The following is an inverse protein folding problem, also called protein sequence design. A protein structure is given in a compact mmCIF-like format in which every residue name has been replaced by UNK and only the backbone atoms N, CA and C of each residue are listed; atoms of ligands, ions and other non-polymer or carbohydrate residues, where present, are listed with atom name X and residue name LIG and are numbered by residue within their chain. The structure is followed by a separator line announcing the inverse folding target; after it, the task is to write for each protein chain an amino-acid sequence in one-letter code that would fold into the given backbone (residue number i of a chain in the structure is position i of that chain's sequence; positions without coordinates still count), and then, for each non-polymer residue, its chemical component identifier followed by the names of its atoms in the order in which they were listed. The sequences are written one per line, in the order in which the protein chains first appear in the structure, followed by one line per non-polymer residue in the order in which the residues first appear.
data_IF_837016114699
#
_entry.id   IF_837016114699
#
_cell.length_a   1.000
_cell.length_b   1.000
_cell.length_c   1.000
_cell.angle_alpha   90.00
_cell.angle_beta   90.00
_cell.angle_gamma   90.00
#
_symmetry.space_group_name_H-M   'P 1'
#
loop_
_entity.id
_entity.type
_entity.pdbx_description
1 polymer ?
#
# COMPACT_ATOMS: atom_id res chain seq x y z
N UNK A 1 -39.51 16.68 16.00
CA UNK A 1 -39.78 16.04 15.23
C UNK A 1 -38.72 16.64 14.66
N UNK A 2 -37.42 15.92 14.57
CA UNK A 2 -35.81 16.01 13.59
C UNK A 2 -35.70 15.45 12.80
N UNK A 3 -35.09 16.22 11.32
CA UNK A 3 -34.92 15.86 10.28
C UNK A 3 -33.77 15.17 10.02
N UNK A 4 -34.19 13.54 9.51
CA UNK A 4 -33.23 12.65 9.02
C UNK A 4 -31.81 12.97 8.11
N UNK A 5 -30.79 13.35 8.18
CA UNK A 5 -29.43 13.85 7.39
C UNK A 5 -29.14 12.16 7.23
N UNK A 6 -29.74 11.99 5.34
CA UNK A 6 -29.29 10.45 5.11
C UNK A 6 -27.61 10.70 4.65
N UNK A 7 -26.91 9.83 5.04
CA UNK A 7 -25.54 9.59 4.89
C UNK A 7 -25.54 8.58 3.58
N UNK A 8 -25.12 9.24 2.81
CA UNK A 8 -25.05 8.52 1.40
C UNK A 8 -23.80 7.39 1.54
N UNK A 9 -23.62 6.19 1.58
CA UNK A 9 -22.75 5.63 1.33
C UNK A 9 -22.05 5.70 -0.16
N UNK A 10 -20.55 6.19 -0.01
CA UNK A 10 -19.44 5.60 -1.23
C UNK A 10 -19.23 4.49 -1.66
N UNK A 11 -19.98 4.14 -2.54
CA UNK A 11 -20.36 2.96 -3.67
C UNK A 11 -20.27 3.72 -4.67
N UNK A 12 -19.13 4.35 -5.44
CA UNK A 12 -18.99 4.55 -6.40
C UNK A 12 -19.13 3.57 -7.37
N UNK A 13 -20.45 3.37 -8.19
CA UNK A 13 -20.71 2.54 -9.28
C UNK A 13 -20.65 3.70 -10.17
N UNK A 14 -19.74 3.62 -11.22
CA UNK A 14 -19.64 4.71 -12.17
C UNK A 14 -19.70 3.86 -13.55
N UNK A 15 -21.40 3.93 -14.04
CA UNK A 15 -21.68 3.54 -15.04
C UNK A 15 -21.43 4.57 -16.31
N UNK A 16 -20.29 4.49 -17.15
CA UNK A 16 -20.46 5.24 -18.33
C UNK A 16 -21.38 4.34 -19.39
N UNK A 17 -21.76 5.26 -19.94
CA UNK A 17 -22.80 5.38 -20.88
C UNK A 17 -21.88 5.47 -21.86
N UNK A 18 -22.16 4.83 -22.87
CA UNK A 18 -21.25 4.84 -24.60
C UNK A 18 -22.51 5.39 -25.47
N UNK A 19 -21.81 6.50 -26.20
CA UNK A 19 -22.16 7.35 -27.32
C UNK A 19 -21.49 6.98 -28.07
N UNK A 20 -22.13 6.54 -29.89
CA UNK A 20 -20.88 5.81 -31.08
C UNK A 20 -20.54 7.68 -31.49
N UNK A 21 -19.61 7.87 -31.78
CA UNK A 21 -18.88 8.50 -32.35
C UNK A 21 -17.97 7.86 -34.02
N UNK A 22 -18.64 8.04 -35.14
CA UNK A 22 -17.97 6.83 -35.93
C UNK A 22 -17.04 7.80 -36.87
N UNK A 23 -16.06 7.22 -37.13
CA UNK A 23 -15.46 7.23 -38.90
C UNK A 23 -14.17 8.20 -38.51
N UNK A 24 -13.35 7.95 -39.10
CA UNK A 24 -11.87 8.46 -39.77
C UNK A 24 -10.83 7.96 -39.29
N UNK A 25 -10.08 7.08 -40.58
CA UNK A 25 -9.08 6.20 -40.48
C UNK A 25 -7.45 7.29 -40.47
N UNK A 26 -6.74 6.46 -40.28
CA UNK A 26 -5.24 6.59 -40.62
C UNK A 26 -4.43 5.95 -39.63
N UNK A 27 -3.10 4.96 -40.34
CA UNK A 27 -3.03 3.73 -39.25
C UNK A 27 -1.41 4.70 -38.85
N UNK A 28 -1.65 4.45 -37.57
CA UNK A 28 -0.40 4.70 -36.88
C UNK A 28 -0.07 2.95 -36.06
N UNK A 29 1.18 2.85 -37.13
CA UNK A 29 1.38 1.36 -36.34
C UNK A 29 2.27 1.75 -35.23
N UNK A 30 1.23 0.49 -34.56
CA UNK A 30 2.11 0.29 -32.52
C UNK A 30 4.01 0.51 -32.70
N UNK A 31 4.47 0.96 -32.15
CA UNK A 31 5.76 0.99 -31.89
C UNK A 31 5.88 0.15 -30.80
N UNK A 32 6.66 -0.70 -30.74
CA UNK A 32 7.60 -2.13 -29.64
C UNK A 32 7.09 -1.46 -28.02
N UNK A 33 6.36 -2.40 -27.56
CA UNK A 33 6.37 -1.91 -25.69
C UNK A 33 7.66 -2.02 -25.52
N UNK A 34 7.96 -1.23 -24.25
CA UNK A 34 9.27 -0.82 -23.95
C UNK A 34 9.24 -2.08 -23.02
N UNK A 35 9.63 -2.94 -23.34
CA UNK A 35 10.82 -4.28 -22.46
C UNK A 35 11.40 -3.84 -21.77
N UNK A 36 11.40 -3.72 -20.39
CA UNK A 36 12.47 -3.75 -19.41
C UNK A 36 13.98 -4.07 -20.24
N UNK A 37 14.52 -3.47 -20.91
CA UNK A 37 15.89 -4.26 -21.07
C UNK A 37 16.63 -3.75 -19.70
N UNK A 38 16.81 -5.28 -18.75
CA UNK A 38 18.34 -4.70 -18.15
C UNK A 38 19.50 -3.96 -18.92
N UNK A 39 20.06 -2.87 -18.68
CA UNK A 39 21.66 -2.69 -19.29
C UNK A 39 22.44 -3.49 -18.13
N UNK A 40 23.26 -4.26 -18.67
CA UNK A 40 24.17 -4.40 -18.15
C UNK A 40 24.99 -3.28 -17.88
N UNK A 41 25.63 -2.90 -16.83
CA UNK A 41 26.97 -2.29 -16.80
C UNK A 41 27.95 -3.05 -15.84
N UNK A 42 28.58 -3.14 -16.66
CA UNK A 42 29.83 -4.12 -16.08
C UNK A 42 31.23 -3.13 -15.66
N UNK A 43 30.89 -2.41 -14.40
CA UNK A 43 32.00 -1.93 -13.14
C UNK A 43 31.57 -2.85 -12.26
N UNK A 44 32.69 -3.42 -11.69
CA UNK A 44 32.60 -4.23 -10.39
C UNK A 44 32.53 -3.36 -9.55
N UNK A 45 31.29 -2.65 -8.64
CA UNK A 45 31.17 -2.45 -7.51
C UNK A 45 30.48 -3.16 -7.05
N UNK A 46 31.00 -4.04 -5.19
CA UNK A 46 30.81 -5.07 -4.68
C UNK A 46 29.15 -4.46 -4.05
N UNK A 47 29.17 -3.87 -4.26
CA UNK A 47 27.21 -3.48 -3.44
C UNK A 47 26.55 -3.32 -4.75
N UNK A 48 26.12 -4.34 -5.42
CA UNK A 48 25.78 -5.02 -6.61
C UNK A 48 24.01 -4.64 -5.44
N UNK A 49 22.79 -4.12 -6.31
CA UNK A 49 21.58 -4.01 -5.98
C UNK A 49 21.01 -5.06 -5.91
N UNK A 50 20.05 -5.71 -4.85
CA UNK A 50 19.78 -7.20 -4.63
C UNK A 50 18.59 -7.22 -5.85
N UNK A 51 19.47 -8.13 -7.23
CA UNK A 51 18.83 -8.32 -8.42
C UNK A 51 17.62 -9.42 -8.30
N UNK A 52 16.30 -9.62 -8.85
CA UNK A 52 15.58 -10.33 -9.10
C UNK A 52 15.48 -10.86 -10.31
N UNK A 53 14.28 -11.95 -10.33
CA UNK A 53 13.49 -12.23 -11.32
C UNK A 53 12.72 -11.53 -11.34
N UNK A 54 11.95 -11.87 -12.69
CA UNK A 54 10.45 -11.17 -13.21
C UNK A 54 9.65 -12.01 -11.76
N UNK A 55 8.63 -11.01 -11.47
CA UNK A 55 7.43 -11.60 -11.04
C UNK A 55 6.62 -12.82 -11.55
N UNK A 56 6.04 -13.57 -10.70
CA UNK A 56 4.83 -14.74 -11.02
C UNK A 56 3.59 -14.24 -11.52
N UNK A 57 2.91 -15.03 -12.10
CA UNK A 57 1.13 -14.51 -11.79
C UNK A 57 1.24 -14.50 -10.71
N UNK A 58 -0.11 -13.86 -10.56
CA UNK A 58 -0.81 -13.21 -8.88
C UNK A 58 -1.82 -15.13 -8.74
N UNK A 59 -1.29 -15.32 -7.12
CA UNK A 59 -2.33 -16.68 -6.88
C UNK A 59 -3.21 -16.09 -5.32
N UNK A 60 -4.03 -16.11 -5.72
CA UNK A 60 -5.48 -15.48 -4.26
C UNK A 60 -4.22 -16.68 -2.97
N UNK A 61 -4.51 -15.55 -1.64
CA UNK A 61 -4.16 -16.78 -0.89
C UNK A 61 -4.75 -17.13 0.12
N UNK A 62 -6.15 -17.01 -0.54
CA UNK A 62 -7.23 -18.30 0.31
C UNK A 62 -7.63 -17.79 1.25
N UNK A 63 -8.62 -19.00 2.19
CA UNK A 63 -8.91 -19.23 3.57
C UNK A 63 -7.55 -19.51 4.15
N UNK A 64 -6.98 -19.43 5.73
CA UNK A 64 -8.10 -17.92 6.15
C UNK A 64 -8.07 -16.55 6.00
N UNK A 65 -6.73 -16.20 5.21
CA UNK A 65 -7.12 -15.05 5.26
C UNK A 65 -8.03 -14.25 4.22
N UNK A 66 -8.53 -14.73 2.92
CA UNK A 66 -9.34 -14.15 2.65
C UNK A 66 -10.54 -15.30 2.81
N UNK A 67 -12.31 -14.23 3.02
CA UNK A 67 -13.01 -14.80 3.19
C UNK A 67 -14.07 -14.25 2.39
N UNK A 68 -15.47 -14.62 2.91
CA UNK A 68 -16.47 -13.67 2.06
C UNK A 68 -16.60 -12.24 2.11
N UNK A 69 -15.89 -11.48 2.60
CA UNK A 69 -16.14 -10.38 2.94
C UNK A 69 -15.02 -9.44 1.99
N UNK A 70 -14.83 -7.99 2.39
CA UNK A 70 -13.47 -7.13 1.75
C UNK A 70 -12.79 -7.74 3.06
N UNK A 71 -11.54 -8.37 2.22
CA UNK A 71 -10.20 -8.69 2.90
C UNK A 71 -9.37 -7.64 2.09
N UNK A 72 -8.38 -6.64 2.64
CA UNK A 72 -7.45 -5.42 1.92
C UNK A 72 -6.51 -5.12 2.86
N UNK A 73 -5.25 -4.64 1.52
CA UNK A 73 -4.52 -3.06 2.57
C UNK A 73 -3.59 -4.27 3.78
N UNK A 74 -2.82 -5.21 3.48
CA UNK A 74 -2.28 -6.38 3.95
C UNK A 74 -0.69 -5.83 4.55
N UNK A 75 0.15 -6.39 5.79
CA UNK A 75 0.93 -6.43 5.83
C UNK A 75 1.58 -7.33 6.65
N UNK A 76 2.50 -7.98 6.35
CA UNK A 76 3.64 -9.50 6.61
C UNK A 76 4.58 -8.42 7.64
N UNK A 77 4.95 -9.74 8.93
CA UNK A 77 6.00 -9.45 9.33
C UNK A 77 7.46 -9.15 9.37
N UNK A 78 8.32 -9.15 9.49
CA UNK A 78 9.83 -9.30 9.16
C UNK A 78 10.12 -10.38 9.18
N UNK A 79 9.60 -11.53 10.43
CA UNK A 79 10.17 -13.14 10.60
C UNK A 79 9.23 -13.08 9.72
N UNK A 80 7.80 -12.84 8.63
CA UNK A 80 6.76 -13.83 8.50
C UNK A 80 5.88 -14.93 9.18
N UNK A 81 5.79 -14.64 10.37
CA UNK A 81 5.01 -15.20 11.00
C UNK A 81 3.84 -14.48 12.05
N UNK A 82 3.53 -13.12 11.41
CA UNK A 82 2.46 -12.39 11.37
C UNK A 82 2.12 -11.38 10.15
N UNK A 83 1.01 -11.52 10.33
CA UNK A 83 -0.12 -11.13 8.48
C UNK A 83 -0.78 -10.56 8.84
N UNK A 84 -0.47 -8.87 8.68
CA UNK A 84 -1.77 -8.15 9.03
C UNK A 84 -3.03 -8.01 8.25
N UNK A 85 -4.23 -7.37 8.08
CA UNK A 85 -4.97 -7.34 6.78
C UNK A 85 -6.02 -6.83 7.46
N UNK A 86 -6.73 -5.93 6.36
CA UNK A 86 -8.16 -4.90 7.16
C UNK A 86 -9.24 -6.26 6.41
N UNK A 87 -10.05 -5.46 7.50
CA UNK A 87 -11.62 -6.82 7.08
C UNK A 87 -12.57 -5.92 7.31
N UNK A 88 -13.66 -6.44 6.65
CA UNK A 88 -15.16 -6.54 7.28
C UNK A 88 -15.39 -7.12 8.07
N UNK A 89 -15.09 -8.10 8.25
CA UNK A 89 -15.19 -9.84 8.59
C UNK A 89 -16.26 -9.34 9.98
N UNK A 90 -17.29 -10.31 10.49
CA UNK A 90 -17.94 -9.91 11.59
C UNK A 90 -17.24 -10.48 12.89
N UNK A 91 -17.52 -9.84 13.94
CA UNK A 91 -17.01 -10.13 15.45
C UNK A 91 -15.46 -8.90 15.33
N UNK A 92 -15.84 -7.27 14.31
CA UNK A 92 -14.66 -6.44 14.55
C UNK A 92 -15.81 -5.49 15.03
N UNK A 93 -15.10 -4.29 15.44
CA UNK A 93 -15.50 -3.01 16.25
C UNK A 93 -16.11 -2.00 15.45
N UNK A 94 -15.61 -2.01 13.92
CA UNK A 94 -16.29 -1.25 13.20
C UNK A 94 -16.51 -1.52 11.99
N UNK A 95 -16.79 -0.88 10.58
CA UNK A 95 -16.49 -0.99 9.40
C UNK A 95 -15.50 -1.96 8.75
N UNK A 96 -14.27 -1.29 8.62
CA UNK A 96 -13.01 -2.20 8.44
C UNK A 96 -12.07 -2.11 9.57
N UNK A 97 -12.10 -3.42 9.92
CA UNK A 97 -11.04 -3.52 11.02
C UNK A 97 -9.39 -4.20 10.74
N UNK A 98 -8.17 -3.58 11.82
CA UNK A 98 -7.33 -4.17 11.20
C UNK A 98 -7.15 -6.17 12.25
N UNK A 99 -7.10 -6.81 11.12
CA UNK A 99 -6.96 -8.09 12.02
C UNK A 99 -5.52 -8.52 11.74
N UNK A 100 -5.26 -9.75 12.73
CA UNK A 100 -4.00 -10.53 12.61
C UNK A 100 -4.02 -12.04 12.63
N UNK A 101 -3.42 -12.92 11.48
CA UNK A 101 -3.29 -13.96 11.37
C UNK A 101 -1.81 -14.49 11.53
N UNK A 102 -1.43 -15.57 12.57
CA UNK A 102 -0.23 -16.15 12.44
C UNK A 102 -0.08 -17.04 12.67
N UNK A 103 1.21 -17.56 12.68
CA UNK A 103 1.91 -19.24 12.28
C UNK A 103 2.69 -19.35 13.11
N UNK A 104 3.46 -20.21 13.27
CA UNK A 104 4.55 -20.89 14.02
C UNK A 104 6.01 -20.97 13.28
N UNK A 105 6.03 -21.21 11.93
CA UNK A 105 6.72 -21.03 10.89
C UNK A 105 6.11 -20.64 9.18
N UNK A 106 7.20 -20.22 9.04
CA UNK A 106 7.15 -20.33 7.38
C UNK A 106 6.46 -20.89 6.68
N UNK A 107 6.50 -22.47 6.82
CA UNK A 107 6.16 -23.10 6.08
C UNK A 107 5.06 -23.98 5.94
N UNK A 108 4.53 -23.10 7.47
CA UNK A 108 2.73 -23.65 7.98
C UNK A 108 1.86 -22.73 7.50
N UNK A 109 0.40 -23.39 7.70
CA UNK A 109 -0.77 -22.59 6.80
C UNK A 109 -0.75 -21.42 8.07
N UNK A 110 -1.37 -20.30 7.67
CA UNK A 110 -1.84 -19.16 8.43
C UNK A 110 -3.07 -20.01 9.47
N UNK A 111 -2.76 -19.60 10.57
CA UNK A 111 -4.14 -19.66 11.79
C UNK A 111 -5.11 -18.61 11.08
N UNK A 112 -6.21 -18.53 12.20
CA UNK A 112 -7.99 -17.71 11.71
C UNK A 112 -7.44 -16.22 12.08
N UNK A 113 -7.51 -15.48 11.38
CA UNK A 113 -7.37 -13.82 12.01
C UNK A 113 -7.86 -13.86 12.92
N UNK A 114 -7.22 -12.97 13.72
CA UNK A 114 -8.04 -12.19 15.28
C UNK A 114 -7.69 -11.10 15.17
N UNK A 115 -8.98 -10.40 15.61
CA UNK A 115 -9.63 -8.65 15.77
C UNK A 115 -7.97 -8.47 17.05
N UNK A 116 -7.68 -6.94 16.18
CA UNK A 116 -6.79 -6.22 17.25
C UNK A 116 -7.61 -5.70 18.87
N UNK A 117 -9.14 -5.89 18.33
CA UNK A 117 -9.29 -5.21 19.60
C UNK A 117 -9.96 -4.17 19.21
N UNK A 118 -10.94 -3.47 20.27
CA UNK A 118 -11.33 -2.08 19.99
C UNK A 118 -10.56 -0.84 20.80
N UNK A 119 -9.59 -1.13 21.30
CA UNK A 119 -8.88 -0.38 21.99
C UNK A 119 -7.92 -0.05 20.66
N UNK A 120 -7.36 -0.91 19.70
CA UNK A 120 -6.99 -0.58 18.34
C UNK A 120 -7.66 0.28 17.41
N UNK A 121 -9.28 -0.70 16.91
CA UNK A 121 -9.61 -0.76 16.28
C UNK A 121 -11.13 0.45 16.63
N UNK A 122 -11.72 1.19 15.60
CA UNK A 122 -12.48 2.18 16.23
C UNK A 122 -14.16 1.58 15.90
N UNK A 123 -15.19 2.37 15.58
CA UNK A 123 -16.01 1.82 14.96
C UNK A 123 -16.00 2.64 13.89
N UNK A 124 -15.47 3.04 13.09
CA UNK A 124 -15.45 3.06 12.00
C UNK A 124 -14.39 2.55 11.33
N UNK A 125 -13.50 3.25 10.23
CA UNK A 125 -12.71 2.45 9.31
C UNK A 125 -11.00 2.69 10.08
N UNK A 126 -10.62 1.23 10.18
CA UNK A 126 -9.02 1.28 10.67
C UNK A 126 -8.67 0.00 9.57
N UNK A 127 -7.30 0.67 8.90
CA UNK A 127 -6.53 0.51 7.69
C UNK A 127 -5.50 0.15 7.33
N UNK A 128 -5.65 -0.32 6.08
CA UNK A 128 -3.81 -0.82 5.85
C UNK A 128 -2.74 -0.11 7.11
N UNK A 129 -2.79 -1.71 7.43
CA UNK A 129 -1.53 -1.69 8.57
C UNK A 129 -0.10 -1.55 8.10
N UNK A 130 0.63 -1.15 8.95
CA UNK A 130 1.95 -1.05 8.75
C UNK A 130 2.83 -1.29 9.70
N UNK A 131 3.98 -2.26 9.79
CA UNK A 131 4.49 -2.35 11.07
C UNK A 131 6.31 -1.98 10.59
N UNK A 132 6.77 -1.34 11.64
CA UNK A 132 7.97 -1.09 11.67
C UNK A 132 8.47 -2.15 11.79
N UNK A 133 10.39 -2.64 11.36
CA UNK A 133 11.59 -3.47 11.22
C UNK A 133 11.28 -3.96 12.55
N UNK A 134 10.70 -3.63 13.74
CA UNK A 134 11.56 -4.16 14.82
C UNK A 134 10.05 -4.79 15.64
N UNK A 135 9.10 -4.79 14.77
CA UNK A 135 7.40 -5.22 14.67
C UNK A 135 6.74 -4.38 16.42
N UNK A 136 6.86 -3.40 16.72
CA UNK A 136 6.98 -2.43 17.46
C UNK A 136 6.10 -1.13 17.81
N UNK A 137 5.76 -0.90 16.53
CA UNK A 137 5.01 0.34 15.90
C UNK A 137 4.44 -0.70 14.84
N UNK A 138 2.77 0.17 14.77
CA UNK A 138 1.41 -0.40 14.07
C UNK A 138 1.22 1.31 13.57
N UNK A 139 1.70 1.54 12.47
CA UNK A 139 1.12 2.61 11.47
C UNK A 139 -0.67 2.38 10.38
N UNK A 140 -1.16 3.08 10.68
CA UNK A 140 -2.53 2.70 9.91
C UNK A 140 -3.43 4.25 9.78
N UNK A 141 -4.40 3.97 8.76
CA UNK A 141 -4.90 5.15 8.92
C UNK A 141 -7.00 5.16 9.41
N UNK A 142 -7.43 6.18 9.89
CA UNK A 142 -8.49 5.90 10.52
C UNK A 142 -9.73 7.30 10.16
N UNK A 143 -10.69 6.97 10.39
CA UNK A 143 -12.05 8.00 10.15
C UNK A 143 -12.67 8.33 11.79
N UNK A 144 -11.39 7.52 12.66
CA UNK A 144 -12.19 7.47 14.23
C UNK A 144 -12.34 9.21 14.53
N UNK A 145 -13.68 9.50 15.54
CA UNK A 145 -13.92 10.47 15.77
C UNK A 145 -12.16 11.45 16.68
N UNK A 146 -12.41 12.75 16.53
CA UNK A 146 -11.18 13.55 17.06
C UNK A 146 -9.85 12.95 16.22
N UNK A 147 -10.26 13.15 15.03
CA UNK A 147 -9.42 13.41 14.74
C UNK A 147 -9.24 14.84 13.53
N UNK A 148 -8.49 15.22 12.52
CA UNK A 148 -7.88 16.63 12.17
C UNK A 148 -9.27 16.84 11.02
N UNK A 149 -9.43 15.40 9.97
CA UNK A 149 -10.04 15.42 9.01
C UNK A 149 -10.93 14.12 8.35
N UNK A 150 -10.87 13.79 7.54
CA UNK A 150 -11.18 12.89 6.70
C UNK A 150 -10.70 11.85 7.88
N UNK A 151 -10.10 10.90 6.52
CA UNK A 151 -8.87 10.03 7.12
C UNK A 151 -7.81 10.82 7.74
N UNK A 152 -7.43 10.26 9.02
CA UNK A 152 -6.36 10.29 10.03
C UNK A 152 -5.10 9.37 9.86
N UNK A 153 -3.63 9.72 9.77
CA UNK A 153 -2.75 8.27 10.54
C UNK A 153 -1.99 8.58 11.66
N UNK A 154 -2.44 7.58 12.47
CA UNK A 154 -2.02 7.25 13.71
C UNK A 154 -1.17 5.80 13.74
N UNK A 155 -0.39 5.75 14.83
CA UNK A 155 0.73 5.04 15.49
C UNK A 155 -0.25 3.73 16.72
N UNK A 156 -0.30 2.86 16.82
CA UNK A 156 -0.15 2.08 18.12
C UNK A 156 0.92 1.72 18.17
N UNK A 157 1.19 1.31 19.59
CA UNK A 157 2.94 0.68 20.12
C UNK A 157 2.32 -0.47 20.59
N UNK A 158 3.50 -1.45 21.04
CA UNK A 158 3.48 -2.30 21.94
C UNK A 158 5.01 -2.85 22.56
N UNK A 159 5.05 -3.49 23.84
CA UNK A 159 5.85 -3.87 24.46
C UNK A 159 6.58 -4.90 24.19
N UNK A 160 5.88 -6.46 23.54
CA UNK A 160 6.49 -7.28 23.09
C UNK A 160 6.04 -7.38 21.68
N UNK A 161 6.86 -7.75 21.23
CA UNK A 161 6.44 -7.87 19.22
C UNK A 161 6.14 -9.47 19.55
N UNK A 162 6.02 -10.19 20.38
CA UNK A 162 5.81 -12.11 20.36
C UNK A 162 4.59 -11.90 20.78
N UNK A 163 3.53 -10.65 21.17
CA UNK A 163 2.41 -10.90 21.75
C UNK A 163 1.38 -9.74 20.41
N UNK A 164 1.18 -10.76 19.67
CA UNK A 164 0.45 -10.30 18.52
C UNK A 164 -1.24 -9.03 18.78
N UNK A 165 -1.26 -8.99 20.28
CA UNK A 165 -2.61 -8.43 20.49
C UNK A 165 -2.45 -7.37 21.71
N UNK A 166 -0.92 -7.54 22.05
CA UNK A 166 -0.07 -6.14 22.72
C UNK A 166 -0.78 -5.19 22.52
N UNK A 167 -1.37 -4.60 21.54
CA UNK A 167 -1.03 -3.24 21.17
C UNK A 167 -1.86 -2.10 22.03
N UNK A 168 -0.98 -0.66 22.07
CA UNK A 168 -1.25 0.23 22.97
C UNK A 168 -2.86 1.10 21.91
N UNK A 169 -3.48 2.33 22.64
CA UNK A 169 -4.55 2.74 22.23
C UNK A 169 -3.50 3.86 21.14
N UNK A 170 -3.90 3.77 19.62
CA UNK A 170 -3.60 4.54 18.92
C UNK A 170 -3.21 6.02 18.84
N UNK A 171 -2.38 6.54 18.80
CA UNK A 171 -2.02 7.93 18.59
C UNK A 171 -1.84 8.96 17.44
N UNK A 172 -3.02 9.49 17.49
CA UNK A 172 -3.00 10.61 15.83
C UNK A 172 -1.62 11.10 15.88
N UNK A 173 -0.63 11.48 14.33
CA UNK A 173 0.56 11.48 14.31
C UNK A 173 0.35 13.13 14.16
N UNK A 174 -0.43 13.80 14.02
CA UNK A 174 -0.41 15.03 14.39
C UNK A 174 -0.33 15.91 13.18
N UNK A 175 -0.37 17.29 13.26
CA UNK A 175 -0.84 18.29 12.58
C UNK A 175 0.53 18.24 11.28
N UNK A 176 1.69 17.72 11.66
CA UNK A 176 2.83 17.88 10.78
C UNK A 176 2.56 16.62 9.63
N UNK A 177 1.77 16.07 9.39
CA UNK A 177 0.88 14.76 8.47
C UNK A 177 -0.34 15.55 8.78
N UNK A 178 -1.26 14.99 9.54
CA UNK A 178 -2.59 14.76 9.21
C UNK A 178 -3.36 16.55 9.64
N UNK A 179 -4.27 16.60 8.10
CA UNK A 179 -5.17 18.16 8.06
C UNK A 179 -6.54 17.76 7.89
N UNK A 180 -6.90 18.70 7.65
CA UNK A 180 -8.47 19.04 7.18
C UNK A 180 -8.90 17.94 6.14
N UNK A 181 -8.18 17.52 5.22
CA UNK A 181 -8.34 16.80 4.37
C UNK A 181 -8.12 15.27 4.44
N UNK A 182 -8.11 14.03 3.54
CA UNK A 182 -7.90 12.63 3.92
C UNK A 182 -6.19 12.28 3.99
N UNK A 183 -5.61 11.52 5.12
CA UNK A 183 -4.43 11.23 4.89
C UNK A 183 -4.27 9.84 5.23
N UNK A 184 -3.77 8.69 3.95
CA UNK A 184 -4.14 7.27 3.97
C UNK A 184 -3.20 6.56 3.58
N UNK A 185 -2.93 5.22 4.22
CA UNK A 185 -2.20 4.01 3.23
C UNK A 185 -0.11 4.41 3.69
N UNK A 186 0.03 4.56 4.95
CA UNK A 186 0.97 4.65 5.19
C UNK A 186 2.29 3.72 5.33
N UNK A 187 3.32 4.02 4.59
CA UNK A 187 4.62 3.33 4.41
C UNK A 187 6.01 3.81 5.25
N UNK A 188 6.34 3.21 5.57
CA UNK A 188 7.71 3.68 6.93
C UNK A 188 9.20 3.04 5.84
N UNK A 189 9.83 4.11 5.48
CA UNK A 189 10.85 3.64 5.66
C UNK A 189 11.58 4.11 6.97
N UNK A 190 12.87 3.05 7.18
CA UNK A 190 13.83 2.70 8.48
C UNK A 190 15.09 2.93 8.03
N UNK A 191 15.62 4.27 7.66
CA UNK A 191 17.24 4.25 7.55
C UNK A 191 18.13 3.99 8.80
N UNK A 192 18.52 2.39 8.56
CA UNK A 192 19.26 2.29 9.39
C UNK A 192 21.05 3.09 9.92
N UNK A 193 21.19 3.06 8.63
CA UNK A 193 22.54 3.78 8.20
C UNK A 193 22.79 5.58 8.39
N UNK A 194 21.66 6.02 8.08
CA UNK A 194 21.24 7.42 8.64
C UNK A 194 20.54 7.86 9.94
N UNK A 195 19.68 6.90 10.79
CA UNK A 195 18.93 6.74 11.88
C UNK A 195 17.83 7.47 11.19
N UNK A 196 17.40 7.72 9.68
CA UNK A 196 16.35 8.91 9.26
C UNK A 196 14.90 7.71 9.81
N UNK A 197 14.11 8.42 9.66
CA UNK A 197 12.69 7.39 9.72
C UNK A 197 11.67 8.30 8.39
N UNK A 198 11.33 8.42 7.52
CA UNK A 198 10.61 8.37 6.54
C UNK A 198 9.33 8.05 6.55
N UNK A 199 8.53 8.97 6.75
CA UNK A 199 6.58 8.23 6.42
C UNK A 199 6.35 8.56 4.91
N UNK A 200 5.96 8.00 3.84
CA UNK A 200 5.12 7.93 3.12
C UNK A 200 3.60 7.66 2.83
N UNK A 201 3.11 8.48 2.35
CA UNK A 201 1.44 8.15 2.44
C UNK A 201 0.89 8.65 1.19
N UNK A 202 -0.35 8.24 0.76
CA UNK A 202 -1.29 8.98 -0.01
C UNK A 202 -2.68 9.77 0.21
N UNK A 203 -2.75 10.88 0.02
CA UNK A 203 -3.71 11.65 0.17
C UNK A 203 -4.10 12.99 -0.01
N UNK A 204 -4.53 14.28 0.34
CA UNK A 204 -5.16 15.57 -0.11
C UNK A 204 -5.50 15.46 -1.20
N UNK A 205 -6.47 14.85 -1.48
CA UNK A 205 -7.02 15.06 -2.85
C UNK A 205 -7.73 16.55 -2.93
N UNK A 206 -7.45 17.21 -4.17
CA UNK A 206 -7.42 18.65 -4.48
C UNK A 206 -6.87 19.81 -2.93
N UNK A 207 -5.88 19.70 -2.29
CA UNK A 207 -4.88 20.08 -1.48
C UNK A 207 -4.31 21.26 -2.44
N UNK A 208 -4.07 22.77 -2.45
CA UNK A 208 -3.23 23.46 -2.71
C UNK A 208 -1.95 22.99 -3.27
N UNK A 209 -1.46 23.08 -4.41
CA UNK A 209 0.05 22.45 -4.72
C UNK A 209 0.00 21.00 -5.18
N UNK A 210 -1.28 20.21 -4.91
CA UNK A 210 -1.41 18.37 -5.32
C UNK A 210 -1.41 18.54 -6.77
N UNK A 211 -0.77 17.37 -7.65
CA UNK A 211 -1.13 17.23 -9.16
C UNK A 211 -1.99 17.00 -9.41
N UNK A 212 -2.87 16.02 -8.74
CA UNK A 212 -4.26 15.43 -9.37
C UNK A 212 -5.68 15.10 -8.39
N UNK A 213 -5.76 13.70 -8.30
CA UNK A 213 -6.75 13.14 -7.12
C UNK A 213 -6.05 12.56 -5.73
N UNK A 214 -5.68 12.10 -5.25
CA UNK A 214 -4.50 11.72 -3.82
C UNK A 214 -3.22 11.07 -4.73
N UNK A 215 -2.28 12.45 -3.94
CA UNK A 215 -0.93 12.28 -4.26
C UNK A 215 -0.10 11.73 -2.85
N UNK A 216 1.30 11.44 -3.53
CA UNK A 216 2.36 10.83 -2.85
C UNK A 216 3.04 12.09 -2.11
N UNK A 217 2.89 12.17 -0.65
CA UNK A 217 3.60 12.84 0.05
C UNK A 217 4.66 12.12 0.89
N UNK A 218 5.20 12.84 1.34
CA UNK A 218 6.60 12.16 2.77
C UNK A 218 6.89 13.23 3.48
N UNK A 219 7.32 12.69 4.89
CA UNK A 219 7.30 13.41 5.73
C UNK A 219 8.06 12.47 7.36
N UNK A 220 9.18 13.41 7.52
CA UNK A 220 10.57 12.72 8.46
C UNK A 220 10.13 12.73 10.02
N UNK A 221 10.80 11.83 10.42
CA UNK A 221 10.63 11.83 11.93
C UNK A 221 11.62 12.76 12.44
N UNK A 222 11.14 13.49 13.53
CA UNK A 222 11.75 14.70 14.24
C UNK A 222 12.22 14.03 15.50
N UNK A 223 13.17 14.88 16.41
CA UNK A 223 14.21 14.37 17.59
C UNK A 223 13.08 14.17 18.64
N UNK A 224 12.01 14.63 18.72
CA UNK A 224 11.08 14.84 19.48
C UNK A 224 10.08 13.31 20.00
N UNK A 225 10.31 12.72 18.26
CA UNK A 225 9.31 11.74 17.94
C UNK A 225 8.14 12.22 16.90
N UNK A 226 7.70 13.18 17.16
CA UNK A 226 7.00 13.69 15.68
C UNK A 226 7.05 13.70 14.76
N UNK A 227 6.53 13.88 13.03
CA UNK A 227 6.69 13.72 12.26
C UNK A 227 6.69 15.28 11.83
N UNK A 228 7.70 15.49 10.88
CA UNK A 228 7.64 16.71 10.41
C UNK A 228 6.39 17.31 9.38
N UNK A 229 6.53 18.72 8.67
CA UNK A 229 5.67 18.94 8.21
C UNK A 229 5.62 17.81 6.72
N UNK A 230 4.92 17.76 6.04
CA UNK A 230 4.66 16.59 4.93
C UNK A 230 4.85 17.56 3.59
N UNK A 231 5.74 16.71 2.70
CA UNK A 231 6.29 17.58 1.65
C UNK A 231 5.60 16.39 0.33
N UNK A 232 4.90 17.10 -0.82
CA UNK A 232 4.95 16.03 -1.73
C UNK A 232 6.02 15.78 -2.23
N UNK A 233 5.64 14.54 -3.17
CA UNK A 233 6.66 13.52 -3.81
C UNK A 233 6.55 13.65 -5.01
N UNK A 234 6.76 15.11 -6.44
CA UNK A 234 6.15 15.58 -7.23
C UNK A 234 6.82 14.28 -8.31
N UNK A 235 8.09 13.52 -8.03
CA UNK A 235 7.98 12.28 -9.18
C UNK A 235 6.78 11.38 -9.36
N UNK A 236 6.20 10.61 -7.96
CA UNK A 236 5.67 9.64 -7.91
C UNK A 236 4.32 10.40 -7.83
N UNK A 237 3.69 11.44 -8.19
CA UNK A 237 2.19 12.28 -8.40
C UNK A 237 2.19 12.69 -9.39
N UNK A 238 0.87 12.48 -10.18
CA UNK A 238 0.64 12.79 -11.75
C UNK A 238 -0.37 13.46 -11.46
N UNK A 239 -1.31 14.00 -12.66
CA UNK A 239 -2.56 14.80 -12.87
C UNK A 239 -3.61 13.59 -12.21
N UNK A 240 -3.62 11.95 -12.12
CA UNK A 240 -4.38 11.41 -11.98
C UNK A 240 -4.41 10.77 -10.50
N UNK A 241 -4.96 9.54 -9.88
CA UNK A 241 -5.15 9.59 -8.82
C UNK A 241 -3.58 8.43 -8.50
N UNK A 242 -2.43 8.82 -7.25
CA UNK A 242 -1.61 8.39 -6.78
C UNK A 242 -1.44 8.07 -5.82
N UNK A 243 -1.52 6.80 -5.33
CA UNK A 243 -1.89 6.18 -3.86
C UNK A 243 -1.07 4.63 -3.35
N UNK A 244 -1.29 4.42 -2.22
CA UNK A 244 -0.71 3.53 -1.49
C UNK A 244 0.36 3.12 -1.65
N UNK A 245 1.56 4.16 -1.78
CA UNK A 245 2.93 4.13 -1.32
C UNK A 245 3.28 2.93 -0.76
N UNK A 246 4.16 1.91 -0.99
CA UNK A 246 5.13 0.81 -0.06
C UNK A 246 6.64 0.98 -0.60
N UNK A 247 6.97 1.63 0.27
CA UNK A 247 9.07 1.81 -0.06
C UNK A 247 9.38 0.25 0.49
N UNK A 248 10.48 -0.20 -0.45
CA UNK A 248 11.25 -1.43 0.18
C UNK A 248 11.89 -0.76 1.14
N UNK A 249 12.59 -1.78 1.59
CA UNK A 249 13.28 -1.75 3.08
C UNK A 249 14.52 -0.59 2.99
N UNK A 250 15.28 -1.01 1.52
CA UNK A 250 16.69 -0.29 1.50
C UNK A 250 16.33 0.72 0.78
N UNK A 251 15.16 1.45 0.39
CA UNK A 251 14.80 2.79 -0.01
C UNK A 251 14.95 3.09 -1.49
N UNK A 252 15.36 2.14 -2.45
CA UNK A 252 15.46 2.25 -3.75
C UNK A 252 14.14 1.46 -4.58
N UNK A 253 13.30 0.86 -3.99
CA UNK A 253 11.73 0.52 -4.71
C UNK A 253 10.57 1.35 -4.40
N UNK A 254 9.83 1.60 -4.90
CA UNK A 254 8.56 2.12 -4.40
C UNK A 254 7.29 1.15 -5.38
N UNK A 255 6.80 0.71 -4.61
CA UNK A 255 5.38 0.61 -5.45
C UNK A 255 3.92 1.27 -5.05
N UNK A 256 3.42 1.94 -5.93
CA UNK A 256 2.08 2.56 -5.59
C UNK A 256 1.03 2.16 -6.87
N UNK A 257 -0.47 2.61 -6.26
CA UNK A 257 -1.32 2.43 -6.88
C UNK A 257 -1.75 3.56 -7.88
N UNK A 258 -2.13 3.60 -9.29
CA UNK A 258 -2.14 4.94 -10.05
C UNK A 258 -3.44 4.56 -10.99
N UNK A 259 -4.25 5.56 -11.43
CA UNK A 259 -4.91 5.71 -12.21
C UNK A 259 -4.13 6.43 -13.60
N UNK A 260 -3.08 6.76 -13.48
CA UNK A 260 -2.20 7.37 -14.48
C UNK A 260 -2.35 6.56 -15.94
N UNK A 261 -2.22 7.63 -17.21
CA UNK A 261 -2.32 6.90 -18.34
C UNK A 261 -1.57 5.71 -18.79
N UNK A 262 -2.15 4.43 -19.17
CA UNK A 262 -1.08 3.06 -19.18
C UNK A 262 -1.74 1.96 -18.39
N UNK A 263 -3.02 2.20 -17.46
CA UNK A 263 -3.54 1.60 -16.38
C UNK A 263 -4.68 0.85 -17.54
N UNK A 264 -4.60 -0.56 -16.96
CA UNK A 264 -5.71 -1.58 -17.51
C UNK A 264 -7.08 -1.54 -16.76
N UNK A 265 -7.19 -1.97 -15.83
CA UNK A 265 -8.46 -1.65 -14.88
C UNK A 265 -8.27 -0.43 -14.59
N UNK A 266 -8.77 -0.12 -12.68
CA UNK A 266 -9.24 0.86 -12.89
C UNK A 266 -7.93 1.52 -12.07
N UNK A 267 -7.75 1.16 -10.41
CA UNK A 267 -6.29 1.49 -10.60
C UNK A 267 -5.33 0.80 -10.73
N UNK A 268 -4.38 0.55 -11.01
CA UNK A 268 -3.13 -0.62 -11.29
C UNK A 268 -1.94 -0.45 -10.31
N UNK A 269 -1.11 -1.38 -10.21
CA UNK A 269 0.15 -1.09 -9.68
C UNK A 269 1.25 -0.82 -10.27
N UNK A 270 1.96 0.27 -9.77
CA UNK A 270 3.43 0.73 -10.85
C UNK A 270 4.27 0.73 -9.77
N UNK A 271 5.51 0.33 -10.23
CA UNK A 271 6.59 0.47 -9.84
C UNK A 271 7.47 1.81 -10.07
N UNK A 272 8.55 2.40 -9.04
CA UNK A 272 9.45 3.61 -9.09
C UNK A 272 10.81 2.80 -8.95
N UNK A 273 11.41 3.62 -9.08
CA UNK A 273 12.90 3.06 -8.19
C UNK A 273 14.16 4.06 -8.45
N UNK A 274 15.17 4.22 -7.86
CA UNK A 274 16.37 5.17 -7.42
C UNK A 274 17.52 4.27 -7.23
N UNK A 275 18.94 4.89 -7.72
CA UNK A 275 20.34 4.28 -7.48
C UNK A 275 20.55 4.40 -5.61
N UNK A 276 19.98 5.34 -5.62
CA UNK A 276 20.09 5.81 -3.84
C UNK A 276 19.14 6.56 -3.45
N UNK A 277 19.22 6.40 -1.86
CA UNK A 277 18.07 7.07 -0.82
C UNK A 277 18.23 8.76 -1.30
N UNK A 278 18.98 8.99 -2.00
CA UNK A 278 19.40 10.76 -2.12
C UNK A 278 19.08 11.22 -3.86
N UNK A 279 18.86 10.04 -4.28
CA UNK A 279 18.42 10.18 -5.70
C UNK A 279 17.18 10.45 -6.52
N UNK A 280 16.21 11.35 -6.98
CA UNK A 280 15.33 11.44 -7.03
C UNK A 280 14.77 10.09 -7.79
N UNK A 281 13.11 9.98 -7.00
CA UNK A 281 12.80 8.58 -7.98
C UNK A 281 12.46 8.74 -9.64
N UNK A 282 12.35 7.49 -10.29
CA UNK A 282 12.19 7.30 -11.83
C UNK A 282 11.27 7.78 -11.50
N UNK A 283 10.16 7.95 -13.40
CA UNK A 283 9.15 7.82 -13.75
C UNK A 283 8.24 6.36 -13.16
N UNK A 284 7.62 6.50 -12.80
CA UNK A 284 7.08 5.00 -12.14
C UNK A 284 6.49 4.35 -13.38
N UNK A 285 6.16 2.66 -13.59
CA UNK A 285 6.55 2.32 -14.61
C UNK A 285 4.84 0.95 -14.23
N UNK A 286 4.29 0.59 -14.77
CA UNK A 286 3.54 -0.36 -14.77
C UNK A 286 3.80 -1.69 -14.18
N UNK A 287 3.47 -2.43 -13.42
CA UNK A 287 3.92 -3.73 -13.24
C UNK A 287 3.42 -4.76 -14.53
N UNK A 288 2.66 -4.13 -15.09
CA UNK A 288 2.05 -4.67 -17.21
C UNK A 288 0.74 -5.95 -16.56
N UNK A 289 0.34 -6.64 -17.51
CA UNK A 289 -0.90 -7.16 -17.63
C UNK A 289 -0.70 -8.69 -17.38
N UNK A 290 0.10 -9.10 -16.96
CA UNK A 290 -0.11 -10.25 -15.94
C UNK A 290 -0.11 -9.89 -14.78
N UNK A 291 0.47 -8.84 -13.69
CA UNK A 291 -0.15 -8.73 -12.89
C UNK A 291 -1.20 -7.74 -12.93
N UNK A 292 -1.31 -7.23 -13.58
CA UNK A 292 -2.36 -5.79 -13.03
C UNK A 292 -3.68 -6.56 -14.51
N UNK A 293 -5.34 -6.51 -13.92
CA UNK A 293 -6.38 -6.57 -14.32
C UNK A 293 -7.21 -5.84 -15.05
N UNK A 294 -8.22 -6.52 -15.78
CA UNK A 294 -9.18 -5.41 -15.76
C UNK A 294 -10.00 -4.73 -15.23
N UNK A 295 -9.55 -5.00 -13.48
CA UNK A 295 -10.26 -4.90 -12.58
C UNK A 295 -9.53 -3.94 -11.36
N UNK A 296 -9.67 -3.01 -10.35
CA UNK A 296 -8.36 -2.40 -9.88
C UNK A 296 -7.69 -3.42 -8.76
N UNK A 297 -6.10 -3.03 -8.96
CA UNK A 297 -5.33 -3.63 -8.43
C UNK A 297 -4.59 -2.94 -7.75
N UNK A 298 -4.42 -2.85 -6.29
CA UNK A 298 -3.83 -2.17 -5.62
C UNK A 298 -3.32 -2.21 -4.16
N UNK A 299 -2.79 -1.37 -3.44
CA UNK A 299 -2.10 -1.86 -2.21
C UNK A 299 -1.09 -3.20 -1.73
N UNK A 300 -0.32 -2.93 -2.43
CA UNK A 300 1.25 -3.41 -2.77
C UNK A 300 1.77 -3.75 -0.94
N UNK A 301 2.18 -4.10 -0.56
CA UNK A 301 3.09 -4.53 -0.07
C UNK A 301 4.23 -5.58 0.08
N UNK A 302 5.51 -5.63 0.72
CA UNK A 302 6.23 -6.31 0.12
C UNK A 302 7.49 -7.20 1.14
N UNK A 303 7.56 -8.81 1.17
CA UNK A 303 8.04 -9.39 2.47
C UNK A 303 9.24 -8.81 2.49
N UNK A 304 10.12 -8.77 3.78
CA UNK A 304 11.00 -8.02 4.36
C UNK A 304 12.10 -8.52 3.34
N UNK A 305 12.18 -9.58 2.53
CA UNK A 305 13.30 -9.88 1.51
C UNK A 305 13.34 -9.54 0.53
N UNK A 306 11.96 -9.20 -0.04
CA UNK A 306 11.80 -8.57 -1.15
C UNK A 306 11.04 -9.37 -2.47
N UNK A 307 11.15 -11.07 -2.03
CA UNK A 307 10.83 -12.05 -2.59
C UNK A 307 9.48 -12.45 -2.88
N UNK A 308 8.43 -11.46 -1.97
CA UNK A 308 6.58 -11.92 -2.03
C UNK A 308 6.41 -10.77 -2.07
N UNK A 309 5.66 -10.23 -2.92
CA UNK A 309 4.76 -8.39 -3.29
C UNK A 309 3.21 -9.45 -2.98
N UNK A 310 2.36 -8.77 -2.29
CA UNK A 310 0.81 -8.59 -1.97
C UNK A 310 0.21 -7.81 -1.92
N UNK A 311 -0.64 -7.80 -2.70
CA UNK A 311 -1.64 -6.68 -3.33
C UNK A 311 -3.44 -7.13 -3.13
N UNK A 312 -4.23 -6.10 -3.25
CA UNK A 312 -5.29 -6.28 -3.37
C UNK A 312 -6.60 -6.06 -4.68
N UNK A 313 -7.19 -6.89 -5.10
CA UNK A 313 -7.51 -6.83 -5.92
C UNK A 313 -9.13 -7.75 -5.71
N UNK A 314 -10.45 -6.96 -6.51
CA UNK A 314 -11.64 -7.18 -6.32
C UNK A 314 -11.56 -8.59 -7.60
N UNK A 315 -10.99 -8.96 -7.82
CA UNK A 315 -11.01 -9.74 -9.01
C UNK A 315 -12.06 -11.46 -9.08
N UNK A 316 -12.92 -11.33 -10.25
CA UNK A 316 -13.96 -12.45 -9.76
C UNK A 316 -13.52 -14.18 -9.52
N UNK A 317 -12.35 -14.54 -9.74
CA UNK A 317 -11.86 -15.66 -9.20
C UNK A 317 -11.25 -15.63 -7.62
N UNK A 318 -11.86 -14.73 -6.73
CA UNK A 318 -11.94 -14.01 -5.33
C UNK A 318 -13.26 -14.62 -4.49
N UNK A 319 -12.93 -14.51 -3.07
CA UNK A 319 -13.82 -15.36 -2.15
C UNK A 319 -14.91 -14.03 -1.70
N UNK A 320 -14.64 -12.96 -1.98
CA UNK A 320 -15.21 -11.86 -1.68
C UNK A 320 -15.30 -10.38 -2.04
N UNK A 321 -15.52 -9.11 -1.88
CA UNK A 321 -15.26 -8.49 -2.47
C UNK A 321 -13.93 -7.75 -2.60
N UNK A 322 -12.94 -7.90 -2.32
CA UNK A 322 -11.79 -7.84 -2.12
C UNK A 322 -10.79 -9.14 -1.30
N UNK A 323 -9.91 -9.36 -2.19
CA UNK A 323 -8.93 -9.95 -1.50
C UNK A 323 -7.56 -9.83 -1.82
N UNK A 324 -6.36 -10.92 -1.27
CA UNK A 324 -5.37 -10.36 -1.16
C UNK A 324 -4.52 -11.49 -1.83
N UNK A 325 -4.04 -11.17 -2.92
CA UNK A 325 -2.91 -11.98 -3.80
C UNK A 325 -1.37 -11.73 -3.49
N UNK A 326 -0.95 -12.34 -3.98
CA UNK A 326 0.62 -13.05 -3.73
C UNK A 326 1.04 -13.19 -5.07
N UNK A 327 2.32 -12.55 -5.53
CA UNK A 327 3.10 -13.09 -6.32
C UNK A 327 4.56 -13.36 -5.91
N UNK A 328 5.26 -13.82 -6.30
CA UNK A 328 6.80 -14.06 -5.77
C UNK A 328 7.80 -14.12 -7.22
N UNK A 329 8.88 -13.34 -6.77
CA UNK A 329 9.92 -13.41 -7.77
C UNK A 329 11.45 -14.32 -6.66
N UNK A 330 12.01 -14.33 -7.22
CA UNK A 330 13.62 -15.08 -6.68
C UNK A 330 14.57 -14.29 -6.60
N UNK A 331 15.58 -14.14 -5.84
CA UNK A 331 17.35 -13.40 -5.93
C UNK A 331 17.82 -14.07 -6.87
N UNK A 332 18.38 -13.49 -8.15
CA UNK A 332 19.29 -13.44 -8.67
C UNK A 332 20.58 -14.07 -8.10
N UNK A 333 21.88 -15.36 -7.89
CA UNK A 333 23.16 -14.64 -7.29
C UNK A 333 23.84 -13.96 -8.40
N UNK A 334 24.83 -13.45 -7.74
CA UNK A 334 25.43 -12.25 -8.84
C UNK A 334 26.60 -13.91 -9.38
N UNK A 335 26.58 -13.29 -10.85
CA UNK A 335 27.82 -14.44 -11.01
C UNK A 335 28.87 -13.42 -10.66
N UNK A 336 30.20 -14.55 -10.11
CA UNK A 336 31.25 -14.05 -9.99
C UNK A 336 32.00 -14.22 -11.35
#
# INVERSE_FOLDING_TARGET
MPSRHQFTLWAAIVSAALLPVACGGEGDTAGPTPTLALTTDTDGDDRDPLRFSDWSAPVNLGPPINGAFADAGSFISKDGLSFYVSSTRPGGCGNFDIWVSTRESRDEAWGEPQNLGCDVNSSGFDAAPFLTINGKRLYFHSDRPGGAGGFDLYVSRRHDKRDPLGWETPQNLGSGVNTALAEVLPSILEDDENGITTLFFAGRAGAPGGRGGEDIYRSTRQADGTFGPAILVPELSSSARDLAPFIRRDGLELFLGSTRPGTVGGIDLWVSTRATTSDPWSTPVTLGPVINSDVQDDRATLSFDGTALYFTSPRSSGFGSNDVYVLTRSKLKGQH
#
